data_IF_583281312371
#
_entry.id   IF_583281312371
#
_cell.length_a   1.000
_cell.length_b   1.000
_cell.length_c   1.000
_cell.angle_alpha   90.00
_cell.angle_beta   90.00
_cell.angle_gamma   90.00
#
_symmetry.space_group_name_H-M   'P 1'
#
loop_
_entity.id
_entity.type
_entity.pdbx_description
1 polymer ?
#
# COMPACT_ATOMS: atom_id res chain seq x y z
N UNK A 1 30.91 -3.79 -6.40
CA UNK A 1 30.37 -4.80 -6.56
C UNK A 1 30.70 -5.16 -4.91
N UNK A 2 29.73 -4.24 -4.09
CA UNK A 2 29.92 -4.40 -2.46
C UNK A 2 28.33 -4.72 -2.86
N UNK A 3 27.82 -5.79 -2.11
CA UNK A 3 27.05 -6.68 -1.79
C UNK A 3 25.26 -5.67 -1.42
N UNK A 4 24.62 -5.56 -1.75
CA UNK A 4 22.90 -5.81 -1.08
C UNK A 4 22.36 -6.02 0.12
N UNK A 5 23.34 -6.86 0.89
CA UNK A 5 23.58 -7.00 2.56
C UNK A 5 23.86 -5.99 3.39
N UNK A 6 24.26 -4.33 2.96
CA UNK A 6 24.48 -3.61 3.90
C UNK A 6 23.00 -2.81 4.53
N UNK A 7 22.29 -2.46 3.43
CA UNK A 7 21.29 -1.90 3.79
C UNK A 7 20.46 -2.30 4.97
N UNK A 8 19.82 -3.47 4.89
CA UNK A 8 19.10 -4.51 5.70
C UNK A 8 19.47 -4.69 7.14
N UNK A 9 20.85 -4.46 7.21
CA UNK A 9 21.30 -4.59 8.79
C UNK A 9 21.56 -3.19 9.49
N UNK A 10 21.87 -2.01 9.03
CA UNK A 10 21.27 -0.85 9.60
C UNK A 10 19.92 -0.93 10.36
N UNK A 11 18.85 -0.29 9.37
CA UNK A 11 17.64 -0.53 10.14
C UNK A 11 17.09 -1.38 11.31
N UNK A 12 17.33 -2.77 11.46
CA UNK A 12 17.00 -3.33 12.35
C UNK A 12 17.85 -3.70 13.62
N UNK A 13 19.11 -3.32 13.58
CA UNK A 13 20.26 -4.22 14.89
C UNK A 13 20.20 -2.70 15.39
N UNK A 14 20.66 -1.41 15.57
CA UNK A 14 20.75 -0.26 16.20
C UNK A 14 20.47 1.02 16.15
N UNK A 15 19.54 1.41 16.89
CA UNK A 15 18.88 2.60 17.14
C UNK A 15 20.16 4.02 16.84
N UNK A 16 21.22 3.75 16.22
CA UNK A 16 22.20 4.48 16.34
C UNK A 16 22.87 4.13 14.76
N UNK A 17 22.61 5.21 14.35
CA UNK A 17 23.26 5.48 12.69
C UNK A 17 24.60 6.21 13.04
N UNK A 18 25.53 5.02 12.83
CA UNK A 18 27.07 5.06 12.05
C UNK A 18 27.73 4.20 11.17
N UNK A 19 27.59 4.87 9.99
CA UNK A 19 28.84 4.75 9.34
C UNK A 19 28.34 4.90 7.78
N UNK A 20 28.94 6.30 7.13
CA UNK A 20 28.80 6.72 6.19
C UNK A 20 27.83 7.52 5.34
N UNK A 21 27.31 8.41 5.69
CA UNK A 21 25.75 8.92 5.08
C UNK A 21 26.07 9.74 3.43
N UNK A 22 26.77 9.13 3.11
CA UNK A 22 27.48 9.82 1.34
C UNK A 22 26.67 9.48 -0.03
N UNK A 23 25.82 8.73 0.34
CA UNK A 23 25.54 7.95 -0.95
C UNK A 23 23.78 8.26 -1.39
N UNK A 24 23.45 8.56 -0.08
CA UNK A 24 21.98 9.50 0.14
C UNK A 24 22.23 11.26 -0.23
N UNK A 25 21.57 11.36 -1.56
CA UNK A 25 21.44 13.28 -2.23
C UNK A 25 20.44 13.61 -0.44
N UNK A 26 21.25 14.75 -0.22
CA UNK A 26 20.70 15.41 1.09
C UNK A 26 19.49 15.81 1.12
N UNK A 27 18.46 16.36 -0.10
CA UNK A 27 16.97 16.25 0.22
C UNK A 27 15.82 15.45 0.50
N UNK A 28 16.56 14.16 0.59
CA UNK A 28 15.43 12.69 0.77
C UNK A 28 15.29 12.44 1.84
N UNK A 29 14.68 13.32 2.72
CA UNK A 29 13.84 13.50 3.78
C UNK A 29 12.74 12.35 4.15
N UNK A 30 12.33 12.12 5.63
CA UNK A 30 10.89 11.59 5.80
C UNK A 30 11.24 9.81 5.32
N UNK A 31 12.38 9.63 5.41
CA UNK A 31 12.08 7.52 5.61
C UNK A 31 10.84 7.05 6.05
N UNK A 32 10.36 7.38 7.38
CA UNK A 32 9.19 6.89 8.17
C UNK A 32 8.40 7.78 8.47
N UNK A 33 7.23 8.00 7.80
CA UNK A 33 6.31 8.80 8.66
C UNK A 33 5.27 7.80 9.39
N UNK A 34 4.69 8.47 10.38
CA UNK A 34 3.93 8.61 11.72
C UNK A 34 2.64 9.15 10.93
N UNK A 35 1.21 7.84 10.66
CA UNK A 35 -0.04 8.19 10.07
C UNK A 35 -1.00 7.85 11.74
N UNK A 36 -1.77 8.18 11.64
CA UNK A 36 -2.57 7.63 12.53
C UNK A 36 -3.23 6.42 12.18
N UNK A 37 -2.99 5.56 11.54
CA UNK A 37 -3.75 3.98 10.96
C UNK A 37 -2.57 3.11 10.57
N UNK A 38 -0.97 3.96 10.62
CA UNK A 38 -0.02 3.57 10.04
C UNK A 38 1.15 4.07 9.88
N UNK A 39 2.27 2.99 9.74
CA UNK A 39 3.94 3.60 9.57
C UNK A 39 3.93 3.41 7.67
N UNK A 40 3.86 4.72 7.26
CA UNK A 40 4.69 4.43 6.03
C UNK A 40 6.13 4.75 5.81
N UNK A 41 7.19 3.53 5.27
CA UNK A 41 8.35 3.45 5.06
C UNK A 41 8.54 3.30 3.41
N UNK A 42 9.78 4.67 3.61
CA UNK A 42 10.20 4.98 1.93
C UNK A 42 11.87 4.80 2.02
N UNK A 43 12.38 3.94 1.26
CA UNK A 43 14.01 3.97 1.27
C UNK A 43 14.55 5.07 0.93
N UNK A 44 13.97 5.88 -0.06
CA UNK A 44 14.18 7.30 -0.60
C UNK A 44 14.01 8.44 -0.19
N UNK A 45 12.88 8.40 1.09
CA UNK A 45 12.44 9.11 1.80
C UNK A 45 11.24 10.03 1.05
N UNK A 46 10.66 10.39 1.65
CA UNK A 46 9.09 11.20 1.03
C UNK A 46 9.33 12.15 0.65
N UNK A 47 10.50 13.20 0.88
CA UNK A 47 10.66 14.65 0.72
C UNK A 47 11.47 14.57 -0.69
N UNK A 48 11.59 13.43 -1.48
CA UNK A 48 12.25 13.39 -3.02
C UNK A 48 11.41 14.19 -3.98
N UNK A 49 12.04 14.20 -5.31
CA UNK A 49 11.46 15.18 -6.19
C UNK A 49 10.74 13.75 -7.34
N UNK A 50 9.63 14.23 -8.36
CA UNK A 50 9.15 13.29 -9.19
C UNK A 50 9.70 12.43 -9.90
N UNK A 51 11.02 13.40 -10.52
CA UNK A 51 12.45 12.16 -11.19
C UNK A 51 13.22 11.64 -10.59
N UNK A 52 13.13 12.03 -8.92
CA UNK A 52 13.59 10.85 -8.29
C UNK A 52 13.19 9.66 -7.73
N UNK A 53 11.82 9.74 -7.52
CA UNK A 53 10.29 8.67 -7.44
C UNK A 53 10.25 7.78 -8.34
N UNK A 54 10.46 8.49 -9.58
CA UNK A 54 10.17 7.64 -11.10
C UNK A 54 11.61 6.65 -11.07
N UNK A 55 12.73 7.37 -10.60
CA UNK A 55 14.12 6.72 -10.95
C UNK A 55 13.99 5.42 -9.91
N UNK A 56 14.05 5.75 -8.55
CA UNK A 56 13.67 4.89 -7.57
C UNK A 56 12.55 3.83 -7.92
N UNK A 57 11.69 4.05 -8.30
CA UNK A 57 10.61 2.96 -8.73
C UNK A 57 11.37 1.95 -10.21
N UNK A 58 11.94 2.65 -10.81
CA UNK A 58 12.97 1.59 -11.77
C UNK A 58 13.61 0.98 -11.25
N UNK A 59 14.33 1.62 -10.10
CA UNK A 59 15.25 1.10 -9.56
C UNK A 59 15.13 -0.37 -8.67
N UNK A 60 13.67 0.32 -8.14
CA UNK A 60 13.08 -0.88 -6.77
C UNK A 60 12.53 -1.80 -7.58
N UNK A 61 11.85 -1.96 -9.08
CA UNK A 61 11.84 -2.88 -10.22
C UNK A 61 12.30 -3.59 -10.51
N UNK A 62 13.92 -3.20 -10.83
CA UNK A 62 14.80 -4.34 -11.22
C UNK A 62 15.57 -5.15 -9.80
N UNK A 63 15.61 -3.93 -8.81
CA UNK A 63 16.45 -4.91 -7.43
C UNK A 63 14.90 -5.23 -6.68
N UNK A 64 14.17 -5.11 -6.52
CA UNK A 64 13.79 -5.62 -5.87
C UNK A 64 13.59 -5.20 -4.17
N UNK A 65 13.46 -3.61 -4.04
CA UNK A 65 14.45 -3.23 -2.62
C UNK A 65 13.11 -3.60 -1.50
N UNK A 66 12.21 -2.59 -2.06
CA UNK A 66 10.89 -2.92 -1.27
C UNK A 66 10.37 -4.23 -0.38
N UNK A 67 10.28 -5.12 -1.75
CA UNK A 67 10.41 -6.35 -1.48
C UNK A 67 10.97 -7.04 -0.33
N UNK A 68 12.11 -7.04 -0.80
CA UNK A 68 13.42 -7.84 0.26
C UNK A 68 13.32 -6.96 1.50
N UNK A 69 13.03 -5.77 2.15
CA UNK A 69 12.63 -4.95 3.36
C UNK A 69 11.38 -5.60 3.57
N UNK A 70 10.07 -5.75 3.00
CA UNK A 70 8.58 -6.21 3.49
C UNK A 70 9.10 -7.64 4.36
N UNK A 71 9.87 -8.37 3.40
CA UNK A 71 9.87 -9.94 3.57
C UNK A 71 10.96 -10.20 4.97
N UNK A 72 11.99 -8.96 5.00
CA UNK A 72 12.77 -9.16 5.79
C UNK A 72 11.85 -8.77 7.59
N UNK A 73 11.11 -8.01 7.47
CA UNK A 73 10.18 -7.36 8.36
C UNK A 73 9.45 -8.19 8.79
N UNK A 74 8.55 -8.94 7.63
CA UNK A 74 7.63 -10.03 8.14
C UNK A 74 8.28 -11.42 8.57
N UNK A 75 9.47 -11.86 8.56
CA UNK A 75 10.48 -12.69 9.16
C UNK A 75 10.85 -12.16 11.01
N UNK A 76 10.78 -11.27 10.97
CA UNK A 76 11.52 -10.50 12.31
C UNK A 76 10.66 -10.19 13.10
N UNK A 77 9.19 -9.73 12.51
CA UNK A 77 7.65 -9.42 12.98
C UNK A 77 6.71 -10.56 12.84
N UNK A 78 7.26 -11.80 12.64
CA UNK A 78 6.45 -13.01 12.75
C UNK A 78 5.71 -13.50 13.92
N UNK A 79 4.37 -13.42 14.16
CA UNK A 79 3.25 -13.97 14.96
C UNK A 79 3.27 -12.42 15.50
N UNK A 80 3.55 -11.00 15.23
CA UNK A 80 3.22 -9.88 16.50
C UNK A 80 2.14 -9.36 15.36
N UNK A 81 1.39 -9.70 14.59
CA UNK A 81 0.19 -9.09 14.14
C UNK A 81 0.32 -7.97 13.32
N UNK A 82 1.47 -7.77 12.45
CA UNK A 82 1.22 -6.84 11.61
C UNK A 82 1.87 -7.27 10.00
N UNK A 83 1.12 -6.12 9.44
CA UNK A 83 0.82 -6.15 7.70
C UNK A 83 1.42 -5.09 6.90
N UNK A 84 1.43 -5.48 6.08
CA UNK A 84 2.41 -4.70 4.65
C UNK A 84 1.94 -4.83 3.57
N UNK A 85 1.54 -3.97 2.80
CA UNK A 85 1.29 -3.64 1.97
C UNK A 85 2.13 -2.35 1.07
N UNK A 86 2.30 -2.62 -0.28
CA UNK A 86 3.24 -1.48 -1.05
C UNK A 86 2.29 -0.54 -1.52
N UNK A 87 2.89 0.23 -0.96
CA UNK A 87 2.12 1.77 -1.08
C UNK A 87 3.34 2.67 -2.41
N UNK A 88 2.09 3.02 -4.02
CA UNK A 88 2.92 3.75 -4.90
C UNK A 88 4.35 3.27 -5.03
N UNK A 89 4.75 4.12 -5.52
CA UNK A 89 6.08 4.00 -5.96
C UNK A 89 7.26 3.82 -5.46
N UNK A 90 7.33 4.78 -3.85
CA UNK A 90 8.92 4.42 -3.47
C UNK A 90 8.24 4.16 -1.99
N UNK A 91 7.20 3.65 -1.60
CA UNK A 91 6.75 3.07 0.01
C UNK A 91 6.06 1.93 -0.18
N UNK A 92 5.99 1.65 1.29
CA UNK A 92 5.22 0.46 1.77
C UNK A 92 4.65 0.93 3.35
N UNK A 93 3.11 0.57 3.41
CA UNK A 93 2.40 0.80 4.83
C UNK A 93 2.82 -0.32 5.88
N UNK A 94 2.98 -0.25 6.79
CA UNK A 94 2.86 -0.93 8.14
C UNK A 94 1.80 -0.78 9.27
N UNK A 95 0.87 -2.01 9.14
CA UNK A 95 -0.31 -1.56 9.95
C UNK A 95 -0.38 -3.01 10.73
N UNK A 96 -1.75 -2.71 11.54
CA UNK A 96 -1.73 -4.18 12.74
C UNK A 96 -2.93 -5.12 11.68
N UNK A 97 -2.54 -6.01 11.98
CA UNK A 97 -3.54 -6.92 11.06
C UNK A 97 -5.05 -6.74 11.26
N UNK A 98 -5.90 -6.54 10.42
CA UNK A 98 -7.10 -6.02 10.22
C UNK A 98 -7.22 -4.57 9.61
N UNK A 99 -6.38 -3.39 10.10
CA UNK A 99 -6.50 -2.47 9.92
C UNK A 99 -6.33 -2.40 8.49
N UNK A 100 -6.48 -2.86 7.29
CA UNK A 100 -6.99 -2.60 5.80
C UNK A 100 -8.40 -2.12 5.69
N UNK A 101 -8.64 -1.79 4.36
CA UNK A 101 -9.92 -1.53 4.18
C UNK A 101 -10.58 -1.68 5.18
N UNK A 102 -11.01 -3.22 5.32
CA UNK A 102 -12.22 -3.42 6.06
C UNK A 102 -12.47 -2.92 7.07
N UNK A 103 -11.24 -1.80 7.71
CA UNK A 103 -11.41 -1.38 8.83
C UNK A 103 -12.66 -0.55 9.04
N UNK A 104 -13.23 -0.01 7.87
CA UNK A 104 -14.48 1.13 7.93
C UNK A 104 -15.84 -0.12 8.17
N UNK A 105 -15.93 -1.38 7.53
CA UNK A 105 -16.69 -1.84 7.40
C UNK A 105 -17.78 -2.09 8.78
N UNK A 106 -16.34 -2.17 10.08
CA UNK A 106 -16.88 -2.09 11.10
C UNK A 106 -17.72 -1.02 11.75
N UNK A 107 -17.64 -0.07 11.46
CA UNK A 107 -18.36 0.99 11.33
C UNK A 107 -19.61 1.52 10.74
N UNK A 108 -19.68 0.85 9.79
CA UNK A 108 -20.84 1.14 8.72
C UNK A 108 -21.83 -0.48 8.87
N UNK A 109 -21.39 -1.58 9.94
CA UNK A 109 -22.36 -2.48 10.31
C UNK A 109 -23.22 -2.27 11.55
N UNK A 110 -22.78 -0.93 12.08
CA UNK A 110 -23.34 -0.03 13.18
C UNK A 110 -24.72 0.68 12.06
N UNK A 111 -24.72 1.16 11.08
CA UNK A 111 -25.41 1.82 9.97
C UNK A 111 -25.80 0.60 9.33
N UNK A 112 -27.48 0.85 9.54
CA UNK A 112 -28.21 -0.15 9.16
C UNK A 112 -28.22 -0.04 7.28
N UNK A 113 -26.94 -1.13 6.41
CA UNK A 113 -27.42 -1.08 5.24
C UNK A 113 -27.95 -2.69 4.82
N UNK A 114 -28.62 -2.75 3.66
CA UNK A 114 -29.37 -3.76 3.13
C UNK A 114 -27.57 -4.30 1.97
N UNK A 115 -27.61 -3.04 1.58
CA UNK A 115 -26.15 -3.79 0.59
C UNK A 115 -25.23 -2.79 0.73
N UNK A 116 -24.08 -3.23 0.90
CA UNK A 116 -22.62 -2.55 0.53
C UNK A 116 -21.92 -2.93 -0.70
N UNK A 117 -22.06 -1.82 -1.70
CA UNK A 117 -21.39 -1.59 -3.44
C UNK A 117 -19.65 -1.23 -2.64
N UNK A 118 -19.20 -2.49 -2.97
CA UNK A 118 -17.28 -1.89 -3.10
C UNK A 118 -16.96 -1.60 -4.35
N UNK A 119 -16.00 -0.83 -4.75
CA UNK A 119 -15.72 -0.31 -6.13
C UNK A 119 -14.36 -0.24 -5.94
N UNK A 120 -13.25 -1.29 -6.59
CA UNK A 120 -11.97 -1.22 -6.27
C UNK A 120 -10.73 -1.60 -7.53
N UNK A 121 -9.57 -0.75 -7.52
CA UNK A 121 -8.81 -0.80 -8.87
C UNK A 121 -7.84 -1.78 -8.84
N UNK A 122 -7.50 -2.06 -6.95
CA UNK A 122 -6.33 -3.08 -6.77
C UNK A 122 -6.81 -4.20 -6.00
N UNK A 123 -7.76 -5.10 -6.80
CA UNK A 123 -9.27 -6.20 -5.86
C UNK A 123 -8.63 -7.51 -6.04
N UNK A 124 -7.03 -7.96 -6.88
CA UNK A 124 -6.49 -8.90 -7.15
C UNK A 124 -5.62 -9.25 -5.31
N UNK A 125 -5.50 -10.54 -5.35
CA UNK A 125 -3.86 -10.60 -4.27
C UNK A 125 -2.96 -9.69 -4.20
N UNK A 126 -2.93 -9.45 -2.91
CA UNK A 126 -1.84 -8.66 -2.89
C UNK A 126 -1.63 -6.65 -3.33
N UNK A 127 -3.46 -6.41 -4.03
CA UNK A 127 -3.70 -5.27 -4.59
C UNK A 127 -4.12 -4.97 -2.80
N UNK A 128 -4.56 -3.41 -3.04
CA UNK A 128 -4.95 -2.70 -1.17
C UNK A 128 -6.32 -2.43 -1.39
N UNK A 129 -7.63 -3.17 -2.29
CA UNK A 129 -8.27 -2.81 -2.21
C UNK A 129 -9.12 -4.78 -2.26
N UNK A 130 -7.75 -6.14 -2.23
CA UNK A 130 -8.25 -7.23 -1.74
C UNK A 130 -9.26 -7.49 -0.91
N UNK A 131 -8.46 -7.05 0.29
CA UNK A 131 -9.51 -7.48 1.46
C UNK A 131 -10.54 -7.31 1.63
N UNK A 132 -11.19 -6.03 1.54
CA UNK A 132 -12.56 -5.26 1.65
C UNK A 132 -13.29 -5.79 0.41
N UNK A 133 -13.02 -6.06 -0.69
CA UNK A 133 -13.48 -6.79 -2.61
C UNK A 133 -14.25 -7.79 -1.92
N UNK A 134 -13.35 -8.91 -1.07
CA UNK A 134 -13.13 -9.94 -0.98
C UNK A 134 -14.30 -10.42 0.24
N UNK A 135 -14.52 -9.00 0.98
CA UNK A 135 -15.04 -9.47 2.34
C UNK A 135 -16.57 -9.57 2.27
N UNK A 136 -16.99 -10.73 3.03
CA UNK A 136 -18.63 -11.25 2.62
C UNK A 136 -19.30 -10.08 3.10
N UNK A 137 -19.10 -8.81 3.86
CA UNK A 137 -20.37 -7.69 4.19
C UNK A 137 -20.66 -7.02 2.75
N UNK A 138 -19.68 -6.65 1.96
CA UNK A 138 -19.86 -6.49 0.42
C UNK A 138 -20.10 -6.99 -0.68
N UNK A 139 -20.86 -6.27 -1.61
CA UNK A 139 -20.59 -6.61 -3.22
C UNK A 139 -19.59 -6.14 -4.05
N UNK A 140 -18.55 -6.82 -4.19
CA UNK A 140 -17.20 -6.07 -4.87
C UNK A 140 -17.41 -5.89 -6.10
N UNK A 141 -16.77 -4.93 -7.25
CA UNK A 141 -16.85 -4.58 -8.32
C UNK A 141 -15.53 -3.92 -8.32
N UNK A 142 -14.58 -4.97 -9.50
CA UNK A 142 -13.71 -4.37 -10.09
C UNK A 142 -13.68 -3.55 -11.02
N UNK A 143 -12.98 -2.35 -10.62
CA UNK A 143 -12.92 -1.56 -12.03
C UNK A 143 -11.21 -1.51 -12.39
N UNK A 144 -11.10 -0.99 -13.68
CA UNK A 144 -9.54 -0.43 -14.58
C UNK A 144 -9.73 0.96 -14.34
N UNK A 145 -10.99 1.92 -14.40
CA UNK A 145 -10.81 3.41 -14.80
C UNK A 145 -11.92 3.56 -13.88
N UNK A 146 -12.10 5.42 -13.73
CA UNK A 146 -12.88 6.36 -13.59
C UNK A 146 -14.18 6.02 -14.26
N UNK A 147 -14.34 5.92 -15.66
CA UNK A 147 -14.79 5.89 -16.68
C UNK A 147 -15.77 3.90 -16.35
N UNK A 148 -15.10 3.31 -16.24
CA UNK A 148 -15.72 2.24 -16.01
C UNK A 148 -16.28 1.97 -14.43
N UNK A 149 -15.83 2.51 -13.22
CA UNK A 149 -16.83 3.18 -12.57
C UNK A 149 -17.99 3.22 -12.50
N UNK A 150 -18.27 4.49 -13.51
CA UNK A 150 -19.28 5.16 -14.10
C UNK A 150 -20.17 4.81 -14.62
N UNK A 151 -19.63 3.35 -15.63
CA UNK A 151 -20.38 2.78 -16.37
C UNK A 151 -20.47 1.24 -15.67
N UNK A 152 -20.21 0.88 -14.18
CA UNK A 152 -20.29 -0.36 -13.52
C UNK A 152 -22.16 0.35 -12.85
N UNK A 153 -21.96 1.81 -11.91
CA UNK A 153 -22.90 2.68 -11.21
C UNK A 153 -24.24 2.23 -12.15
N UNK A 154 -23.94 3.14 -13.70
CA UNK A 154 -24.57 3.24 -14.55
C UNK A 154 -25.77 1.68 -14.51
N UNK A 155 -24.91 0.61 -14.90
CA UNK A 155 -25.43 -0.91 -15.04
C UNK A 155 -26.42 -1.15 -13.45
N UNK A 156 -25.84 -1.00 -12.54
CA UNK A 156 -26.20 -1.29 -11.45
C UNK A 156 -27.68 -0.69 -11.03
N UNK A 157 -27.50 0.67 -10.89
CA UNK A 157 -28.23 1.45 -10.61
C UNK A 157 -29.40 2.24 -10.95
N UNK A 158 -28.84 2.45 -12.59
CA UNK A 158 -30.01 2.91 -13.60
C UNK A 158 -30.12 2.04 -14.85
N UNK A 159 -30.28 0.68 -14.07
CA UNK A 159 -30.46 -0.73 -15.68
C UNK A 159 -31.29 0.23 -17.10
N UNK A 160 -32.35 1.03 -16.45
CA UNK A 160 -33.29 1.24 -17.88
C UNK A 160 -32.72 2.77 -18.85
N UNK A 161 -32.12 3.39 -18.24
CA UNK A 161 -31.35 4.09 -19.10
C UNK A 161 -29.88 3.47 -19.92
N UNK A 162 -29.37 2.22 -19.67
CA UNK A 162 -28.65 1.63 -20.22
C UNK A 162 -29.08 1.07 -21.60
N UNK A 163 -30.10 1.12 -22.39
CA UNK A 163 -30.15 0.75 -23.22
C UNK A 163 -30.54 1.92 -24.10
N UNK A 164 -30.28 3.12 -24.07
CA UNK A 164 -30.52 4.00 -24.34
C UNK A 164 -29.24 5.27 -25.35
N UNK A 165 -28.45 4.17 -25.16
CA UNK A 165 -26.83 5.34 -25.23
C UNK A 165 -26.33 3.74 -26.27
#
# INVERSE_FOLDING_TARGET
MKSSRSLITCLLRTGRCSTSMDDCSPSSGTFIEFRNGMLNISPIGRSCTLEERIEFSELDKKERIREKFVEALKTEFAGKGLRFSRGGMISFDVFPEGWDKRYCLDSLGQDSFDTIHFFGNETSPGGNDFEIYADPRTVGHSVVSPQDTVQRCREIFFPETAHEA
#
